data_IF_012780241440
#
_entry.id   IF_012780241440
#
_cell.length_a   1.000
_cell.length_b   1.000
_cell.length_c   1.000
_cell.angle_alpha   90.00
_cell.angle_beta   90.00
_cell.angle_gamma   90.00
#
_symmetry.space_group_name_H-M   'P 1'
#
loop_
_entity.id
_entity.type
_entity.pdbx_description
1 polymer ?
#
# COMPACT_ATOMS: atom_id res chain seq x y z
N UNK A 1 -9.19 -2.45 20.41
CA UNK A 1 -9.24 -3.91 20.45
C UNK A 1 -8.45 -4.41 19.09
N UNK A 2 -7.86 -5.27 19.08
CA UNK A 2 -6.95 -5.54 18.17
C UNK A 2 -7.56 -6.54 16.95
N UNK A 3 -8.15 -7.73 17.85
CA UNK A 3 -9.40 -8.47 16.84
C UNK A 3 -10.66 -7.57 16.13
N UNK A 4 -11.23 -6.81 16.77
CA UNK A 4 -12.20 -5.81 15.69
C UNK A 4 -11.14 -4.98 14.32
N UNK A 5 -10.20 -5.00 15.23
CA UNK A 5 -9.27 -4.07 14.08
C UNK A 5 -8.73 -4.89 12.87
N UNK A 6 -8.94 -5.97 13.30
CA UNK A 6 -8.25 -7.08 12.52
C UNK A 6 -9.75 -7.28 11.03
N UNK A 7 -10.71 -7.21 11.73
CA UNK A 7 -12.34 -7.13 10.89
C UNK A 7 -11.86 -6.24 9.90
N UNK A 8 -11.43 -4.61 10.53
CA UNK A 8 -11.95 -3.07 9.96
C UNK A 8 -10.77 -3.77 8.50
N UNK A 9 -9.65 -3.96 9.14
CA UNK A 9 -8.22 -4.35 7.88
C UNK A 9 -8.73 -4.97 6.65
N UNK A 10 -9.34 -6.24 6.62
CA UNK A 10 -9.25 -7.11 5.81
C UNK A 10 -11.24 -7.22 5.21
N UNK A 11 -11.86 -6.40 5.96
CA UNK A 11 -12.76 -5.88 5.47
C UNK A 11 -13.48 -4.44 5.10
N UNK A 12 -14.09 -3.79 6.04
CA UNK A 12 -14.30 -2.50 6.00
C UNK A 12 -13.90 -1.18 5.41
N UNK A 13 -12.35 -1.21 5.92
CA UNK A 13 -11.29 -0.41 5.70
C UNK A 13 -10.68 -0.74 4.43
N UNK A 14 -10.91 -1.94 3.59
CA UNK A 14 -10.26 -2.08 2.45
C UNK A 14 -8.70 -2.44 2.65
N UNK A 15 -8.56 -2.35 3.82
CA UNK A 15 -6.90 -2.21 3.73
C UNK A 15 -6.08 -3.40 2.99
N UNK A 16 -6.58 -4.62 3.26
CA UNK A 16 -6.12 -5.79 2.29
C UNK A 16 -6.47 -6.04 0.93
N UNK A 17 -6.92 -5.21 0.54
CA UNK A 17 -6.88 -4.82 -0.92
C UNK A 17 -5.54 -4.75 -1.93
N UNK A 18 -4.63 -3.89 -0.90
CA UNK A 18 -3.30 -3.46 -1.24
C UNK A 18 -2.20 -3.97 -0.36
N UNK A 19 -2.63 -3.92 0.85
CA UNK A 19 -1.66 -4.46 1.92
C UNK A 19 -1.60 -6.17 2.50
N UNK A 20 -0.69 -6.51 2.67
CA UNK A 20 -0.46 -7.94 3.14
C UNK A 20 -0.21 -7.76 4.27
N UNK A 21 -0.84 -8.67 5.64
CA UNK A 21 -0.48 -9.08 7.11
C UNK A 21 -0.05 -10.60 7.12
N UNK A 22 0.75 -10.73 7.09
CA UNK A 22 1.03 -12.49 7.93
C UNK A 22 0.43 -13.55 6.26
N UNK A 23 0.82 -13.05 5.50
CA UNK A 23 0.92 -13.84 3.71
C UNK A 23 -1.11 -13.71 3.71
N UNK A 24 -1.53 -12.84 4.32
CA UNK A 24 -2.81 -12.52 3.39
C UNK A 24 -3.81 -10.81 3.25
N UNK A 25 -4.08 -10.86 1.91
CA UNK A 25 -4.41 -9.70 1.26
C UNK A 25 -3.54 -9.39 0.21
N UNK A 26 -3.11 -8.35 -0.58
CA UNK A 26 -2.74 -8.31 -1.74
C UNK A 26 -1.16 -7.46 -1.24
N UNK A 27 -0.04 -7.49 -2.48
CA UNK A 27 1.28 -7.23 -2.00
C UNK A 27 1.38 -5.95 -3.21
N UNK A 28 0.49 -5.46 -3.07
CA UNK A 28 0.21 -3.91 -4.18
C UNK A 28 1.05 -3.06 -3.39
N UNK A 29 0.89 -2.38 -1.95
CA UNK A 29 1.63 -1.83 -0.91
C UNK A 29 2.27 -2.22 -0.32
N UNK A 30 2.91 -1.55 0.79
CA UNK A 30 3.83 -2.32 1.84
C UNK A 30 3.07 -3.75 2.72
N UNK A 31 3.98 -4.40 2.58
CA UNK A 31 3.41 -5.42 3.43
C UNK A 31 4.03 -4.81 5.44
N UNK A 32 2.75 -5.18 5.90
CA UNK A 32 2.24 -4.56 7.27
C UNK A 32 2.66 -5.33 8.60
N UNK A 33 2.88 -6.53 8.04
CA UNK A 33 2.96 -7.65 9.02
C UNK A 33 3.89 -7.39 10.01
N UNK A 34 4.61 -6.69 10.36
CA UNK A 34 5.46 -6.05 11.09
C UNK A 34 5.22 -4.34 11.65
N UNK A 35 4.37 -3.57 11.31
CA UNK A 35 4.26 -2.39 11.14
C UNK A 35 4.36 -1.46 12.03
N UNK A 36 3.93 -2.28 13.26
CA UNK A 36 4.08 -1.70 14.75
C UNK A 36 5.26 -1.94 15.15
N UNK A 37 6.17 -2.71 14.55
CA UNK A 37 7.62 -2.68 15.42
C UNK A 37 8.35 -0.65 14.45
N UNK A 38 7.77 -0.83 13.11
CA UNK A 38 8.47 0.31 12.36
C UNK A 38 7.84 1.30 12.88
N UNK A 39 6.36 1.56 13.17
CA UNK A 39 5.57 2.64 13.15
C UNK A 39 5.23 2.99 14.70
N UNK A 40 5.25 4.03 15.27
CA UNK A 40 4.09 4.17 16.59
C UNK A 40 2.96 4.79 15.96
N UNK A 41 2.30 4.24 17.02
CA UNK A 41 0.39 5.23 17.13
C UNK A 41 0.37 6.12 16.42
N UNK A 42 0.76 7.29 16.95
CA UNK A 42 0.30 8.63 15.82
C UNK A 42 0.59 8.29 14.39
N UNK A 43 1.95 8.01 14.12
CA UNK A 43 2.38 7.30 12.27
C UNK A 43 1.24 7.05 11.69
N UNK A 44 0.96 5.64 12.10
CA UNK A 44 0.23 4.70 11.65
C UNK A 44 -1.44 5.53 11.66
N UNK A 45 -1.94 6.29 12.68
CA UNK A 45 -2.90 7.22 12.22
C UNK A 45 -2.45 8.54 10.69
N UNK A 46 -1.48 8.79 10.87
CA UNK A 46 -1.19 9.78 9.72
C UNK A 46 -1.54 9.33 8.33
N UNK A 47 -0.82 8.17 8.01
CA UNK A 47 -0.54 7.13 7.18
C UNK A 47 -2.06 6.88 6.79
N UNK A 48 -2.82 6.32 7.82
CA UNK A 48 -4.26 6.44 7.16
C UNK A 48 -5.09 7.84 6.84
N UNK A 49 -4.70 8.58 7.80
CA UNK A 49 -5.64 9.57 7.20
C UNK A 49 -5.34 10.91 6.18
N UNK A 50 -3.53 10.80 5.81
CA UNK A 50 -3.22 11.96 5.32
C UNK A 50 -1.95 10.48 4.39
N UNK A 51 -2.49 9.97 3.66
CA UNK A 51 -1.51 8.85 2.72
C UNK A 51 -0.25 9.39 2.05
N UNK A 52 -0.85 10.75 1.47
CA UNK A 52 -0.01 11.00 0.57
C UNK A 52 1.01 12.42 1.55
N UNK A 53 0.74 12.10 2.75
CA UNK A 53 1.64 13.28 3.32
C UNK A 53 3.06 12.83 3.56
N UNK A 54 3.32 11.13 3.44
CA UNK A 54 4.61 10.83 3.24
C UNK A 54 4.46 9.42 2.43
N UNK A 55 5.42 9.61 0.90
CA UNK A 55 5.21 8.35 0.22
C UNK A 55 6.45 7.97 0.18
N UNK A 56 6.70 6.55 0.83
CA UNK A 56 8.01 5.78 0.31
C UNK A 56 8.19 5.71 -0.64
N UNK A 57 9.87 5.78 -1.32
CA UNK A 57 10.04 5.69 -2.56
C UNK A 57 10.04 4.37 -3.39
N UNK A 58 9.99 3.62 -2.63
CA UNK A 58 9.22 2.28 -3.20
C UNK A 58 8.16 2.19 -3.56
N UNK A 59 7.23 3.28 -2.96
CA UNK A 59 5.69 3.27 -3.13
C UNK A 59 4.94 4.07 -4.10
N UNK A 60 6.34 5.10 -4.97
CA UNK A 60 5.78 6.05 -5.26
C UNK A 60 4.93 5.61 -6.85
N UNK A 61 3.67 6.08 -6.83
CA UNK A 61 3.00 6.09 -8.26
C UNK A 61 3.27 6.70 -9.37
N UNK A 62 2.99 6.17 -10.52
CA UNK A 62 3.02 6.85 -11.59
C UNK A 62 2.08 6.75 -12.43
N UNK A 63 1.69 7.68 -13.55
CA UNK A 63 1.10 7.79 -14.28
C UNK A 63 1.18 7.86 -16.16
N UNK A 64 0.89 6.57 -16.74
CA UNK A 64 1.27 6.82 -18.50
C UNK A 64 -0.02 7.12 -18.74
N UNK A 65 0.09 8.14 -19.82
CA UNK A 65 -0.83 8.33 -21.16
C UNK A 65 -0.18 7.44 -22.23
N UNK A 66 -1.02 7.13 -22.95
CA UNK A 66 -0.99 6.42 -23.76
C UNK A 66 -0.85 6.88 -25.39
N UNK A 67 -0.84 6.33 -26.31
CA UNK A 67 -0.70 7.20 -27.66
C UNK A 67 -2.67 6.58 -28.69
N UNK A 68 -2.84 5.90 -27.79
CA UNK A 68 -4.40 5.56 -28.12
C UNK A 68 -4.95 5.99 -27.09
N UNK A 69 -4.90 6.71 -25.97
CA UNK A 69 -5.50 7.48 -25.17
C UNK A 69 -5.72 6.98 -23.91
N UNK A 70 -5.24 5.87 -23.88
CA UNK A 70 -5.38 4.99 -22.42
C UNK A 70 -4.58 5.59 -21.20
N UNK A 71 -4.88 5.77 -20.01
CA UNK A 71 -4.25 6.02 -19.33
C UNK A 71 -4.03 4.97 -18.15
N UNK A 72 -3.00 4.66 -17.64
CA UNK A 72 -2.89 3.28 -16.75
C UNK A 72 -1.53 4.03 -15.57
N UNK A 73 -2.20 3.97 -14.69
CA UNK A 73 -2.14 4.71 -13.40
C UNK A 73 -1.08 3.14 -12.40
N UNK A 74 -0.42 3.46 -11.81
CA UNK A 74 0.09 2.27 -10.85
C UNK A 74 1.58 2.14 -9.94
N UNK A 75 2.18 1.59 -9.42
CA UNK A 75 3.36 1.87 -8.78
C UNK A 75 4.19 1.19 -9.77
N UNK A 76 5.82 1.80 -9.98
CA UNK A 76 6.75 1.32 -10.69
C UNK A 76 6.96 0.11 -10.59
N UNK A 77 7.22 -0.99 -11.47
CA UNK A 77 7.71 -2.18 -10.87
C UNK A 77 8.99 -2.25 -11.71
N UNK A 78 8.91 -1.60 -13.29
CA UNK A 78 10.44 -1.60 -14.05
C UNK A 78 10.19 -0.38 -15.08
N UNK A 79 11.30 -0.05 -15.43
CA UNK A 79 11.91 1.00 -16.49
C UNK A 79 12.96 0.60 -17.29
N UNK A 80 12.92 0.21 -18.49
CA UNK A 80 13.81 0.26 -19.22
C UNK A 80 14.03 0.68 -20.37
N UNK A 81 14.62 0.62 -21.60
CA UNK A 81 14.51 1.27 -22.94
C UNK A 81 13.09 1.07 -23.94
N UNK A 82 13.09 -0.23 -23.89
CA UNK A 82 11.32 -1.42 -24.59
C UNK A 82 10.50 -1.10 -23.78
N UNK A 83 10.24 -1.00 -22.49
CA UNK A 83 9.30 -1.50 -21.75
C UNK A 83 8.66 -0.48 -20.49
N UNK A 84 7.96 0.37 -20.13
CA UNK A 84 7.34 0.38 -18.63
C UNK A 84 6.41 -0.82 -18.13
N UNK A 85 6.55 -1.07 -16.90
CA UNK A 85 5.36 -1.76 -16.16
C UNK A 85 5.27 -1.92 -15.25
N UNK A 86 3.99 -1.03 -14.37
CA UNK A 86 3.21 -0.90 -13.90
C UNK A 86 2.57 -1.54 -13.00
N UNK A 87 2.05 -1.72 -12.06
CA UNK A 87 1.20 -2.56 -11.00
C UNK A 87 0.21 -1.63 -10.70
N UNK A 88 -1.04 -2.35 -11.65
CA UNK A 88 -2.03 -1.21 -10.96
C UNK A 88 -2.51 -1.79 -9.38
N UNK A 89 -3.92 -0.73 -9.79
CA UNK A 89 -4.14 -1.11 -7.89
C UNK A 89 -4.94 -2.40 -7.80
N UNK A 90 -5.32 -2.98 -8.51
CA UNK A 90 -5.92 -4.30 -8.96
C UNK A 90 -4.48 -5.84 -8.20
N UNK A 91 -3.21 -5.02 -8.22
CA UNK A 91 -2.41 -6.09 -8.48
C UNK A 91 -1.99 -6.50 -9.40
N UNK A 92 -2.44 -6.01 -11.26
CA UNK A 92 -2.47 -6.89 -12.08
C UNK A 92 -0.72 -5.67 -12.37
N UNK A 93 0.36 -6.57 -12.97
CA UNK A 93 1.49 -6.01 -14.25
C UNK A 93 1.13 -5.99 -15.31
N UNK A 94 0.75 -3.99 -15.71
CA UNK A 94 0.54 -3.57 -17.14
C UNK A 94 2.21 -3.35 -17.40
N UNK A 95 2.15 -4.03 -19.03
CA UNK A 95 3.46 -3.64 -19.32
C UNK A 95 2.79 -3.19 -20.29
N UNK A 96 3.75 -1.31 -20.48
CA UNK A 96 3.68 -0.90 -21.49
C UNK A 96 4.85 -0.59 -22.70
N UNK A 97 4.70 -0.75 -23.63
CA UNK A 97 5.65 -0.39 -24.42
C UNK A 97 6.13 1.25 -24.72
N UNK A 98 7.63 1.51 -25.02
CA UNK A 98 7.54 2.61 -24.67
C UNK A 98 7.23 3.45 -25.92
N UNK A 99 7.58 2.87 -27.23
CA UNK A 99 6.63 4.00 -28.12
C UNK A 99 5.84 3.84 -28.26
N UNK A 100 4.30 3.47 -27.79
CA UNK A 100 3.18 3.52 -26.84
C UNK A 100 2.86 4.56 -25.92
N UNK A 101 3.73 5.06 -25.42
CA UNK A 101 3.88 5.88 -24.16
C UNK A 101 3.75 7.25 -24.71
N UNK A 102 2.70 8.38 -24.66
CA UNK A 102 3.05 9.78 -24.81
C UNK A 102 3.42 10.25 -23.49
N UNK A 103 2.90 10.18 -22.27
CA UNK A 103 3.47 10.86 -21.69
C UNK A 103 3.82 9.93 -20.16
N UNK A 104 4.89 10.28 -19.55
CA UNK A 104 5.09 9.06 -18.23
C UNK A 104 5.18 10.20 -16.76
N UNK A 105 4.76 10.20 -16.25
CA UNK A 105 4.81 11.33 -14.93
C UNK A 105 4.24 10.77 -13.54
N UNK A 106 5.30 10.90 -12.57
CA UNK A 106 4.96 10.71 -11.07
C UNK A 106 3.99 11.01 -10.61
N UNK A 107 3.60 10.60 -9.50
CA UNK A 107 1.94 10.89 -9.29
C UNK A 107 2.31 11.89 -8.15
N UNK A 108 1.73 12.52 -7.68
CA UNK A 108 1.93 14.08 -6.95
C UNK A 108 1.07 13.37 -5.19
N UNK A 109 0.14 12.29 -5.17
CA UNK A 109 -0.47 11.85 -4.48
C UNK A 109 -0.24 10.31 -4.44
N UNK A 110 -0.48 9.80 -3.11
CA UNK A 110 -0.21 8.75 -3.28
C UNK A 110 -0.88 7.39 -3.78
N UNK A 111 -0.73 5.98 -4.07
CA UNK A 111 -1.91 5.13 -5.02
C UNK A 111 -2.63 4.65 -3.80
N UNK A 112 -2.75 4.69 -2.81
CA UNK A 112 -3.22 4.55 -1.44
C UNK A 112 -4.17 5.61 -1.10
N UNK A 113 -5.45 5.84 -1.28
CA UNK A 113 -6.86 6.47 -1.46
C UNK A 113 -6.67 7.43 -0.11
N UNK A 114 -7.45 8.24 -0.58
CA UNK A 114 -7.57 9.07 0.48
C UNK A 114 -8.64 8.71 1.07
N UNK A 115 -9.25 9.63 2.17
CA UNK A 115 -10.48 9.09 2.55
C UNK A 115 -10.82 8.19 3.17
N UNK A 116 -10.12 6.90 3.36
CA UNK A 116 -10.17 5.74 3.71
C UNK A 116 -11.44 5.43 5.05
N UNK A 117 -10.52 6.58 6.17
CA UNK A 117 -11.23 6.91 7.60
C UNK A 117 -13.05 7.06 7.04
N UNK A 118 -13.29 7.62 6.44
CA UNK A 118 -15.05 7.81 5.91
C UNK A 118 -15.40 6.20 5.74
N UNK A 119 -15.01 5.32 5.54
CA UNK A 119 -15.59 4.03 5.52
C UNK A 119 -16.04 3.33 6.90
N UNK A 120 -15.45 3.95 7.78
CA UNK A 120 -15.29 3.82 9.30
C UNK A 120 -15.81 4.52 10.62
N UNK A 121 -16.12 3.83 11.79
CA UNK A 121 -16.47 5.13 12.24
C UNK A 121 -14.85 5.43 13.43
N UNK A 122 -15.17 6.31 14.20
CA UNK A 122 -13.82 6.66 14.66
C UNK A 122 -13.27 5.65 15.80
N UNK A 123 -14.55 4.54 15.90
CA UNK A 123 -13.81 3.49 17.28
C UNK A 123 -13.10 2.30 16.36
N UNK A 124 -13.71 2.09 14.85
CA UNK A 124 -13.35 1.43 14.22
C UNK A 124 -11.93 1.86 13.42
N UNK A 125 -11.67 2.66 13.54
CA UNK A 125 -10.09 3.47 13.57
C UNK A 125 -9.14 3.07 14.62
N UNK A 126 -9.92 3.23 15.23
CA UNK A 126 -8.83 3.23 16.76
C UNK A 126 -8.78 1.88 17.05
N UNK A 127 -9.68 0.65 16.62
CA UNK A 127 -9.24 -0.46 16.75
C UNK A 127 -8.39 -0.60 15.74
N UNK A 128 -8.74 -0.25 14.66
CA UNK A 128 -7.77 -0.14 13.01
C UNK A 128 -6.40 -0.16 13.79
N UNK A 129 -6.12 0.79 14.21
CA UNK A 129 -4.27 1.34 14.44
C UNK A 129 -4.14 0.04 15.90
N UNK A 130 -4.65 -0.11 16.92
CA UNK A 130 -4.59 -1.04 18.16
C UNK A 130 -4.20 -2.38 16.65
N UNK A 131 -4.72 -2.89 16.03
CA UNK A 131 -4.39 -3.75 15.51
C UNK A 131 -2.94 -4.36 14.98
N UNK A 132 -3.06 -3.10 13.40
CA UNK A 132 -1.65 -2.94 13.29
C UNK A 132 -0.38 -2.21 14.26
N UNK A 133 -0.49 -1.64 15.08
CA UNK A 133 0.30 -1.78 16.35
C UNK A 133 0.74 -2.91 16.99
N UNK A 134 -0.10 -3.88 17.06
CA UNK A 134 0.07 -4.97 17.54
C UNK A 134 1.29 -6.27 16.84
N UNK A 135 1.14 -5.47 15.34
CA UNK A 135 1.65 -6.15 14.40
C UNK A 135 2.88 -6.07 14.75
N UNK A 136 4.23 -6.63 15.67
CA UNK A 136 5.48 -6.81 15.47
C UNK A 136 6.05 -7.80 15.55
N UNK A 137 7.27 -7.56 15.33
CA UNK A 137 8.06 -8.79 15.23
C UNK A 137 7.86 -9.76 16.24
N UNK A 138 7.68 -10.86 16.27
CA UNK A 138 7.83 -12.02 17.22
C UNK A 138 9.36 -11.88 17.46
N UNK A 139 9.70 -11.72 19.20
CA UNK A 139 10.68 -11.62 19.64
C UNK A 139 11.36 -13.49 19.92
N UNK A 140 11.86 -13.90 18.80
CA UNK A 140 12.30 -15.15 19.11
C UNK A 140 12.16 -16.09 17.95
N UNK A 141 12.98 -15.61 16.35
CA UNK A 141 13.18 -16.43 15.51
C UNK A 141 14.64 -16.23 14.71
N UNK A 142 15.70 -15.96 16.28
CA UNK A 142 17.21 -15.65 15.79
C UNK A 142 17.96 -17.29 17.17
N UNK A 143 18.77 -17.68 16.91
CA UNK A 143 19.42 -19.05 17.41
C UNK A 143 18.59 -20.15 17.18
N UNK A 144 18.53 -21.19 16.40
CA UNK A 144 19.21 -22.22 16.22
C UNK A 144 20.31 -22.57 14.81
N UNK A 145 21.32 -22.32 15.17
CA UNK A 145 22.62 -22.75 14.58
C UNK A 145 24.10 -22.78 15.15
N UNK A 146 24.11 -23.63 15.38
CA UNK A 146 25.05 -24.49 15.99
C UNK A 146 25.65 -25.79 15.68
#
# INVERSE_FOLDING_TARGET
DARAGREVFFNRGQCAVCHRVSGQGQATGPDLSEVGTKLARPALFDSILYPSAAISHDYEGYVAEMVDGRVVTGLLVNRNEREIQLRDQQGTLQTLERDEVQSFNRLAVSLMPEGLHQLMTTRELIDLVAYLSSLTRAEGAGEEGQ
#
